data_IF_085060213571
#
_entry.id   IF_085060213571
#
_cell.length_a   1.000
_cell.length_b   1.000
_cell.length_c   1.000
_cell.angle_alpha   90.00
_cell.angle_beta   90.00
_cell.angle_gamma   90.00
#
_symmetry.space_group_name_H-M   'P 1'
#
loop_
_entity.id
_entity.type
_entity.pdbx_description
1 polymer ?
#
# COMPACT_ATOMS: atom_id res chain seq x y z
N UNK A 1 12.45 3.43 10.75
CA UNK A 1 12.70 3.68 9.19
C UNK A 1 12.11 2.63 8.07
N UNK A 2 11.45 3.32 7.28
CA UNK A 2 11.09 2.03 6.29
C UNK A 2 11.97 2.43 4.78
N UNK A 3 11.82 1.27 4.19
CA UNK A 3 12.31 1.61 2.72
C UNK A 3 11.80 0.93 2.27
N UNK A 4 10.89 1.99 1.28
CA UNK A 4 10.24 1.11 -0.26
C UNK A 4 11.47 0.41 -1.42
N UNK A 5 10.49 -0.17 -1.87
CA UNK A 5 11.44 -0.82 -3.38
C UNK A 5 12.45 -1.43 -3.44
N UNK A 6 12.41 -1.88 -2.53
CA UNK A 6 14.06 -2.84 -2.24
C UNK A 6 14.77 -3.62 -3.16
N UNK A 7 13.45 -4.19 -3.69
CA UNK A 7 13.82 -4.92 -5.30
C UNK A 7 14.35 -4.83 -6.03
N UNK A 8 14.69 -2.89 -6.25
CA UNK A 8 14.90 -2.44 -7.08
C UNK A 8 16.92 -1.90 -6.84
N UNK A 9 17.21 -2.49 -6.42
CA UNK A 9 18.79 -2.59 -5.40
C UNK A 9 19.20 -3.81 -5.95
N UNK A 10 18.46 -4.80 -6.17
CA UNK A 10 19.05 -6.42 -6.44
C UNK A 10 19.54 -5.94 -7.45
N UNK A 11 21.11 -7.29 -7.36
CA UNK A 11 21.96 -6.99 -8.29
C UNK A 11 21.23 -8.04 -9.76
N UNK A 12 20.90 -7.70 -10.76
CA UNK A 12 20.96 -7.95 -11.81
C UNK A 12 21.47 -9.04 -12.52
N UNK A 13 21.27 -10.22 -13.23
CA UNK A 13 22.32 -11.42 -13.91
C UNK A 13 22.75 -10.90 -14.94
N UNK A 14 22.23 -10.02 -15.57
CA UNK A 14 22.32 -9.54 -17.35
C UNK A 14 23.17 -8.49 -17.94
N UNK A 15 24.24 -7.68 -16.84
CA UNK A 15 24.53 -6.67 -16.93
C UNK A 15 26.14 -6.77 -17.28
N UNK A 16 26.35 -6.85 -18.85
CA UNK A 16 27.81 -7.16 -19.63
C UNK A 16 28.68 -6.03 -18.88
N UNK A 17 28.10 -4.11 -18.79
CA UNK A 17 28.65 -4.08 -17.87
C UNK A 17 28.32 -3.90 -16.38
N UNK A 18 29.77 -3.78 -15.55
CA UNK A 18 29.88 -3.59 -14.07
C UNK A 18 28.57 -2.93 -13.63
N UNK A 19 27.32 -3.21 -12.89
CA UNK A 19 26.62 -2.60 -12.35
C UNK A 19 26.86 -2.57 -10.87
N UNK A 20 27.18 -0.87 -10.95
CA UNK A 20 27.72 -0.58 -9.93
C UNK A 20 27.29 -0.07 -8.87
N UNK A 21 25.56 0.05 -9.61
CA UNK A 21 24.84 0.57 -8.66
C UNK A 21 24.03 -0.56 -7.86
N UNK A 22 23.40 -1.74 -7.52
CA UNK A 22 22.67 -2.68 -6.60
C UNK A 22 23.15 -2.60 -5.81
N UNK A 23 24.67 -3.43 -5.85
CA UNK A 23 25.10 -4.42 -4.92
C UNK A 23 25.87 -3.07 -4.19
N UNK A 24 26.64 -2.09 -4.28
CA UNK A 24 27.05 -1.11 -4.16
C UNK A 24 25.68 -0.28 -2.99
N UNK A 25 24.97 -0.24 -2.94
CA UNK A 25 23.84 0.76 -2.63
C UNK A 25 23.42 -0.67 -1.27
N UNK A 26 23.40 -1.80 -1.76
CA UNK A 26 22.82 -2.86 -0.38
C UNK A 26 24.17 -2.69 0.38
N UNK A 27 25.33 -2.65 0.18
CA UNK A 27 26.53 -2.75 0.68
C UNK A 27 26.48 -1.42 1.93
N UNK A 28 26.07 -0.04 1.17
CA UNK A 28 26.04 1.24 1.79
C UNK A 28 25.19 1.03 3.06
N UNK A 29 24.01 0.63 2.85
CA UNK A 29 23.09 0.54 3.42
C UNK A 29 23.18 -0.41 4.94
N UNK A 30 23.94 -1.75 4.48
CA UNK A 30 24.36 -2.69 5.87
C UNK A 30 25.18 -1.56 7.12
N UNK A 31 25.58 -0.39 6.82
CA UNK A 31 26.46 0.05 7.86
C UNK A 31 25.35 1.04 8.54
N UNK A 32 24.08 1.44 8.51
CA UNK A 32 23.12 1.82 8.87
C UNK A 32 22.39 0.38 9.75
N UNK A 33 22.18 -0.29 9.10
CA UNK A 33 21.52 -1.61 10.04
C UNK A 33 22.04 -1.87 10.73
N UNK A 34 22.94 -2.30 10.46
CA UNK A 34 24.25 -2.52 11.44
C UNK A 34 24.46 -1.81 13.01
N UNK A 35 23.95 -0.38 13.06
CA UNK A 35 23.85 0.17 14.22
C UNK A 35 25.04 0.85 14.25
N UNK A 36 25.31 1.84 13.75
CA UNK A 36 26.03 2.94 13.92
C UNK A 36 25.70 4.30 14.13
N UNK A 37 27.03 5.11 14.54
CA UNK A 37 26.75 6.71 14.49
C UNK A 37 26.87 7.15 12.90
N UNK A 38 25.59 8.07 12.96
CA UNK A 38 25.77 8.40 11.38
C UNK A 38 25.75 10.30 11.69
N UNK A 39 26.32 11.04 11.02
CA UNK A 39 26.11 12.34 11.44
C UNK A 39 25.34 13.00 9.86
N UNK A 40 24.42 13.71 10.68
CA UNK A 40 22.76 14.26 10.19
C UNK A 40 23.26 15.38 9.56
N UNK A 41 22.95 16.46 8.75
CA UNK A 41 23.27 17.72 8.50
C UNK A 41 21.70 18.25 9.05
N UNK A 42 21.75 19.15 9.98
CA UNK A 42 20.62 19.80 10.59
C UNK A 42 20.23 21.06 10.28
N UNK A 43 18.81 21.17 9.45
CA UNK A 43 18.54 22.62 9.34
C UNK A 43 19.07 22.73 8.07
N UNK A 44 19.53 22.14 6.89
CA UNK A 44 20.44 22.57 5.99
C UNK A 44 18.82 22.31 5.09
N UNK A 45 18.72 22.96 3.60
CA UNK A 45 18.44 22.50 2.66
C UNK A 45 19.38 22.43 1.37
N UNK A 46 20.60 22.77 1.55
CA UNK A 46 21.49 23.31 0.94
C UNK A 46 22.78 22.03 1.16
N UNK A 47 23.43 22.05 0.08
CA UNK A 47 25.06 21.19 0.07
C UNK A 47 25.96 21.84 0.92
N UNK A 48 25.89 23.24 1.35
CA UNK A 48 27.05 23.72 1.98
C UNK A 48 27.62 23.22 3.26
N UNK A 49 29.04 23.56 3.11
CA UNK A 49 30.39 22.74 3.82
C UNK A 49 30.10 23.18 5.00
N UNK A 50 29.00 24.48 5.91
CA UNK A 50 29.31 24.61 7.41
C UNK A 50 27.47 24.41 8.02
N UNK A 51 27.17 23.27 7.04
CA UNK A 51 25.79 22.86 8.20
C UNK A 51 25.98 22.23 9.59
N UNK A 52 25.76 22.51 10.91
CA UNK A 52 26.03 22.15 12.01
C UNK A 52 25.57 20.46 11.24
N UNK A 53 26.08 19.19 12.12
CA UNK A 53 25.70 18.00 11.75
C UNK A 53 25.63 17.27 13.19
N UNK A 54 24.06 16.80 13.75
CA UNK A 54 24.02 15.89 14.48
C UNK A 54 24.20 14.58 14.18
N UNK A 55 24.78 13.95 15.41
CA UNK A 55 25.02 12.46 15.53
C UNK A 55 23.81 11.80 15.72
N UNK A 56 23.34 10.92 15.22
CA UNK A 56 22.56 10.00 15.33
C UNK A 56 22.93 8.34 15.69
N UNK A 57 22.02 7.65 17.01
CA UNK A 57 22.93 6.42 16.61
C UNK A 57 21.59 5.56 16.07
N UNK A 58 22.24 4.19 14.99
CA UNK A 58 20.94 3.73 14.51
C UNK A 58 20.74 2.17 14.99
N UNK A 59 21.40 1.89 16.00
CA UNK A 59 21.44 1.01 16.91
C UNK A 59 20.06 0.33 17.49
N UNK A 60 18.93 0.95 17.53
CA UNK A 60 17.65 1.10 17.90
C UNK A 60 16.84 1.58 17.51
N UNK A 61 16.94 1.56 15.88
CA UNK A 61 16.24 2.21 15.15
C UNK A 61 15.20 0.09 14.57
N UNK A 62 14.18 0.44 14.27
CA UNK A 62 13.50 -0.33 13.63
C UNK A 62 13.49 -0.09 11.98
N UNK A 63 13.99 -1.08 11.33
CA UNK A 63 14.01 -1.03 10.03
C UNK A 63 12.83 -2.03 8.86
N UNK A 64 11.72 -1.37 8.45
CA UNK A 64 11.29 -2.15 7.54
C UNK A 64 11.31 -1.67 5.60
N UNK A 65 11.80 -3.25 5.28
CA UNK A 65 12.11 -3.05 3.81
C UNK A 65 10.97 -3.40 3.34
N UNK A 66 10.00 -3.35 1.79
CA UNK A 66 9.47 -3.25 1.07
C UNK A 66 9.58 -3.40 -0.21
N UNK A 67 8.98 -4.47 -0.70
CA UNK A 67 9.22 -4.29 -2.54
C UNK A 67 8.12 -5.59 -3.24
N UNK A 68 8.39 -4.94 -4.17
CA UNK A 68 7.22 -6.31 -5.29
C UNK A 68 8.19 -7.24 -5.77
N UNK A 69 9.34 -7.71 -5.57
CA UNK A 69 10.03 -8.71 -5.93
C UNK A 69 9.36 -9.41 -7.39
N UNK A 70 9.26 -8.66 -8.33
CA UNK A 70 8.94 -9.43 -9.58
C UNK A 70 9.61 -10.35 -10.04
N UNK A 71 8.83 -11.70 -10.63
CA UNK A 71 9.87 -12.56 -11.13
C UNK A 71 10.14 -13.61 -9.71
N UNK A 72 9.72 -13.37 -8.60
CA UNK A 72 10.48 -13.96 -7.17
C UNK A 72 9.29 -15.19 -6.90
N UNK A 73 8.22 -15.21 -7.41
CA UNK A 73 7.30 -16.54 -7.90
C UNK A 73 8.08 -17.41 -8.86
N UNK A 74 8.52 -16.93 -9.73
CA UNK A 74 8.97 -18.18 -10.64
C UNK A 74 10.21 -18.69 -10.32
N UNK A 75 10.93 -17.95 -9.44
CA UNK A 75 12.16 -18.60 -8.59
C UNK A 75 11.78 -19.95 -7.86
N UNK A 76 11.05 -19.07 -6.37
CA UNK A 76 10.14 -20.38 -6.08
C UNK A 76 9.80 -21.42 -6.50
N UNK A 77 8.86 -21.08 -7.33
CA UNK A 77 8.82 -22.35 -8.15
C UNK A 77 9.56 -23.10 -8.87
N UNK A 78 10.34 -22.85 -9.40
CA UNK A 78 11.61 -23.62 -9.74
C UNK A 78 12.65 -24.59 -8.98
N UNK A 79 12.70 -23.70 -7.61
CA UNK A 79 13.51 -24.24 -6.33
C UNK A 79 12.63 -25.48 -6.01
N UNK A 80 11.00 -25.17 -5.95
CA UNK A 80 10.26 -26.21 -5.18
C UNK A 80 9.87 -27.54 -6.47
N UNK A 81 10.07 -27.18 -7.54
CA UNK A 81 10.15 -28.02 -8.87
C UNK A 81 11.65 -28.70 -8.90
N UNK A 82 12.24 -28.48 -8.52
CA UNK A 82 13.49 -29.17 -8.34
C UNK A 82 13.70 -30.00 -7.26
N UNK A 83 13.15 -29.37 -6.26
CA UNK A 83 13.37 -30.12 -5.11
C UNK A 83 12.51 -31.85 -5.29
N UNK A 84 11.11 -31.55 -6.06
CA UNK A 84 10.02 -32.72 -6.29
C UNK A 84 10.93 -33.06 -7.24
N UNK A 85 11.60 -32.98 -8.51
CA UNK A 85 11.92 -33.57 -9.17
C UNK A 85 12.78 -35.21 -8.56
N UNK A 86 13.50 -34.66 -7.54
CA UNK A 86 14.52 -35.36 -6.90
C UNK A 86 13.76 -36.58 -6.14
N UNK A 87 12.49 -36.39 -5.87
CA UNK A 87 11.38 -37.48 -5.45
C UNK A 87 10.62 -38.00 -6.37
N UNK A 88 10.90 -39.03 -6.87
CA UNK A 88 10.40 -40.14 -7.95
C UNK A 88 8.77 -39.77 -8.16
N UNK A 89 8.26 -38.46 -8.66
CA UNK A 89 6.82 -37.95 -8.88
C UNK A 89 6.93 -37.21 -9.80
N UNK A 90 6.89 -37.80 -11.28
CA UNK A 90 6.44 -36.95 -12.61
C UNK A 90 5.80 -35.60 -11.99
N UNK A 91 4.60 -36.02 -11.81
CA UNK A 91 3.12 -35.09 -11.49
C UNK A 91 3.39 -34.11 -11.10
N UNK A 92 4.64 -33.88 -10.38
CA UNK A 92 4.07 -32.40 -9.68
C UNK A 92 4.69 -31.18 -9.71
N UNK A 93 5.13 -31.30 -11.25
CA UNK A 93 5.27 -29.98 -11.96
C UNK A 93 4.07 -28.83 -11.99
N UNK A 94 2.91 -29.26 -12.23
CA UNK A 94 1.81 -28.57 -12.57
C UNK A 94 1.28 -27.70 -10.98
N UNK A 95 1.36 -28.31 -10.07
CA UNK A 95 0.79 -28.53 -8.66
C UNK A 95 1.59 -26.86 -7.93
N UNK A 96 2.28 -26.22 -8.35
CA UNK A 96 2.74 -25.13 -7.83
C UNK A 96 2.51 -24.03 -9.18
N UNK A 97 1.80 -24.15 -10.15
CA UNK A 97 1.75 -23.38 -11.07
C UNK A 97 0.72 -22.15 -10.82
N UNK A 98 -0.38 -22.59 -10.06
CA UNK A 98 -1.52 -22.01 -9.68
C UNK A 98 -1.60 -21.84 -8.51
N UNK A 99 -0.79 -21.95 -7.41
CA UNK A 99 -0.99 -21.71 -5.80
C UNK A 99 -0.75 -20.05 -5.80
N UNK A 100 -1.66 -19.60 -5.12
CA UNK A 100 -2.14 -18.41 -4.82
C UNK A 100 -1.28 -18.05 -3.79
N UNK A 101 -1.03 -18.68 -2.87
CA UNK A 101 -0.04 -18.72 -1.55
C UNK A 101 1.86 -19.30 -2.15
N UNK A 102 2.01 -18.72 -3.20
CA UNK A 102 3.19 -19.39 -3.28
C UNK A 102 4.69 -18.68 -2.95
N UNK A 103 4.05 -17.26 -2.56
CA UNK A 103 5.01 -16.23 -1.93
C UNK A 103 5.46 -16.56 -0.82
N UNK A 104 4.26 -17.38 0.12
CA UNK A 104 4.72 -17.54 1.55
C UNK A 104 5.20 -18.60 1.67
N UNK A 105 6.04 -19.71 0.34
CA UNK A 105 6.81 -20.24 0.48
C UNK A 105 8.35 -19.37 -0.01
N UNK A 106 8.70 -17.92 0.35
CA UNK A 106 9.84 -17.73 0.36
C UNK A 106 10.84 -18.03 1.23
N UNK A 107 12.09 -18.39 1.01
CA UNK A 107 12.81 -18.16 1.22
C UNK A 107 14.32 -17.37 1.29
N UNK A 108 15.12 -17.53 2.18
CA UNK A 108 16.62 -16.35 2.05
C UNK A 108 17.27 -16.84 1.34
N UNK A 109 17.15 -17.81 0.40
CA UNK A 109 17.67 -18.47 -0.41
C UNK A 109 16.77 -17.72 -2.02
N UNK A 110 15.91 -18.04 -1.82
CA UNK A 110 14.93 -17.35 -3.09
C UNK A 110 15.27 -15.70 -3.49
N UNK A 111 15.29 -15.18 -2.27
CA UNK A 111 15.95 -13.84 -1.84
C UNK A 111 17.64 -13.42 -2.93
N UNK A 112 17.93 -14.40 -2.07
CA UNK A 112 19.29 -14.64 -2.59
C UNK A 112 19.21 -14.89 -4.21
N UNK A 113 18.80 -15.80 -4.78
CA UNK A 113 18.73 -16.34 -5.99
C UNK A 113 18.13 -15.11 -7.02
N UNK A 114 17.24 -13.74 -6.35
CA UNK A 114 16.85 -12.80 -7.04
C UNK A 114 18.04 -11.51 -7.53
N UNK A 115 19.07 -11.74 -5.93
CA UNK A 115 19.64 -10.65 -6.18
C UNK A 115 20.30 -10.20 -5.15
N UNK A 116 19.71 -10.26 -4.26
CA UNK A 116 19.75 -9.90 -2.83
C UNK A 116 21.40 -10.41 -2.20
N UNK A 117 22.14 -9.42 -1.70
CA UNK A 117 23.67 -10.16 -1.05
C UNK A 117 23.05 -10.73 0.55
N UNK A 118 23.89 -11.75 0.90
CA UNK A 118 23.70 -12.24 2.19
C UNK A 118 23.67 -11.81 3.15
N UNK A 119 24.84 -10.63 3.36
CA UNK A 119 24.95 -9.62 4.15
C UNK A 119 23.70 -9.17 4.64
N UNK A 120 23.38 -8.40 3.37
CA UNK A 120 21.88 -7.53 3.51
C UNK A 120 20.89 -8.48 4.39
N UNK A 121 20.72 -9.34 3.73
CA UNK A 121 19.29 -10.71 4.11
C UNK A 121 19.72 -10.78 5.73
N UNK A 122 21.21 -11.24 5.63
CA UNK A 122 21.87 -11.51 7.40
C UNK A 122 21.19 -10.37 8.32
N UNK A 123 20.73 -9.17 8.02
CA UNK A 123 20.23 -8.09 8.99
C UNK A 123 18.81 -7.94 8.69
N UNK A 124 17.93 -8.65 7.87
CA UNK A 124 16.86 -9.07 8.04
C UNK A 124 16.16 -9.61 7.93
N UNK A 125 16.24 -10.73 9.52
CA UNK A 125 16.13 -11.77 9.26
C UNK A 125 14.31 -12.25 9.15
N UNK A 126 13.57 -11.48 9.63
CA UNK A 126 11.81 -11.53 9.07
C UNK A 126 11.36 -11.51 7.87
N UNK A 127 11.85 -12.23 7.42
CA UNK A 127 10.74 -12.00 5.86
C UNK A 127 9.14 -12.51 6.04
N UNK A 128 8.42 -12.19 5.37
CA UNK A 128 6.70 -12.12 5.17
C UNK A 128 6.31 -11.81 3.67
N UNK A 129 5.23 -12.38 3.25
CA UNK A 129 4.93 -11.99 1.94
C UNK A 129 3.53 -11.50 2.22
N UNK A 130 2.80 -10.43 1.73
CA UNK A 130 1.40 -9.58 1.68
C UNK A 130 1.10 -10.87 0.88
N UNK A 131 -0.61 -11.15 1.41
CA UNK A 131 -1.19 -11.91 0.76
C UNK A 131 -2.39 -10.48 -0.30
N UNK A 132 -2.83 -10.93 -1.77
CA UNK A 132 -3.11 -9.97 -2.26
C UNK A 132 -4.77 -9.95 -1.60
N UNK A 133 -5.14 -8.81 -1.82
CA UNK A 133 -5.84 -7.90 -1.29
C UNK A 133 -7.49 -8.50 -2.08
N UNK A 134 -8.51 -9.14 -0.96
CA UNK A 134 -9.77 -9.37 -1.63
C UNK A 134 -10.65 -8.43 -1.08
N UNK A 135 -12.30 -8.62 -1.64
CA UNK A 135 -13.13 -7.53 -1.67
C UNK A 135 -13.06 -7.11 -0.13
N UNK A 136 -13.72 -8.35 1.04
CA UNK A 136 -13.41 -7.41 2.38
C UNK A 136 -12.46 -6.87 2.68
N UNK A 137 -11.07 -7.25 2.27
CA UNK A 137 -10.40 -6.38 3.02
C UNK A 137 -9.67 -4.86 2.32
N UNK A 138 -10.08 -4.68 0.94
CA UNK A 138 -10.67 -3.55 0.35
C UNK A 138 -11.55 -2.80 1.06
N UNK A 139 -12.47 -3.66 1.43
CA UNK A 139 -14.07 -3.15 2.26
C UNK A 139 -13.51 -2.44 3.69
N UNK A 140 -12.73 -3.07 4.33
CA UNK A 140 -12.00 -3.28 5.68
C UNK A 140 -10.76 -1.91 5.66
N UNK A 141 -10.33 -1.77 4.37
CA UNK A 141 -9.24 -0.42 4.38
C UNK A 141 -10.28 0.62 4.07
N UNK A 142 -11.12 0.79 3.57
CA UNK A 142 -11.85 1.98 3.10
C UNK A 142 -12.35 2.41 4.37
N UNK A 143 -12.46 1.53 5.99
CA UNK A 143 -13.46 1.87 7.22
C UNK A 143 -12.84 1.78 8.32
N UNK A 144 -11.92 0.86 7.93
CA UNK A 144 -11.11 0.45 9.53
C UNK A 144 -9.82 1.74 10.20
N UNK A 145 -8.92 1.73 8.92
CA UNK A 145 -7.84 3.09 9.27
C UNK A 145 -8.27 3.95 9.89
N UNK A 146 -6.87 4.42 10.95
CA UNK A 146 -7.55 5.54 12.08
C UNK A 146 -7.49 6.95 10.59
N UNK A 147 -7.03 6.88 9.61
CA UNK A 147 -6.88 8.06 8.74
C UNK A 147 -7.49 7.33 6.98
N UNK A 148 -8.80 6.51 7.10
CA UNK A 148 -9.66 5.70 6.25
C UNK A 148 -10.09 6.83 5.16
N UNK A 149 -9.85 6.59 4.04
CA UNK A 149 -10.03 7.98 3.32
C UNK A 149 -11.65 7.85 3.32
N UNK A 150 -12.56 7.30 3.43
CA UNK A 150 -13.95 7.56 4.18
C UNK A 150 -14.19 8.53 4.50
N UNK A 151 -13.34 8.23 5.92
CA UNK A 151 -13.35 9.26 7.07
C UNK A 151 -12.95 10.56 7.09
N UNK A 152 -11.35 10.59 5.96
CA UNK A 152 -11.49 12.31 5.40
C UNK A 152 -12.65 12.97 4.91
N UNK A 153 -13.36 12.00 4.21
CA UNK A 153 -14.78 13.18 3.65
C UNK A 153 -15.40 13.18 4.18
N UNK A 154 -16.01 12.38 5.35
CA UNK A 154 -17.13 12.28 6.00
C UNK A 154 -16.70 13.30 6.79
N UNK A 155 -15.44 13.73 7.52
CA UNK A 155 -14.58 14.61 8.20
C UNK A 155 -14.53 16.04 7.61
N UNK A 156 -14.77 16.03 6.05
CA UNK A 156 -14.79 17.26 5.02
C UNK A 156 -16.12 17.92 4.81
N UNK A 157 -17.28 16.91 4.59
CA UNK A 157 -18.32 17.52 4.90
C UNK A 157 -19.03 17.91 5.83
N UNK A 158 -18.68 17.24 6.90
CA UNK A 158 -18.94 17.97 7.92
C UNK A 158 -18.73 19.31 8.97
N UNK A 159 -17.82 20.08 7.84
CA UNK A 159 -17.27 21.49 7.94
C UNK A 159 -18.66 21.92 7.50
N UNK A 160 -18.98 21.53 6.48
CA UNK A 160 -20.84 22.08 5.74
C UNK A 160 -21.76 21.80 6.28
N UNK A 161 -22.09 21.12 7.79
CA UNK A 161 -22.99 20.44 8.44
C UNK A 161 -23.61 19.31 7.85
N UNK A 162 -22.88 18.32 6.88
CA UNK A 162 -23.13 17.69 6.29
C UNK A 162 -23.21 16.11 6.43
N UNK A 163 -23.98 15.24 6.92
CA UNK A 163 -23.22 13.65 7.48
C UNK A 163 -23.27 12.94 5.99
N UNK A 164 -21.78 13.00 5.72
CA UNK A 164 -21.79 11.78 4.87
C UNK A 164 -22.26 10.25 5.16
N UNK A 165 -22.41 9.50 4.30
CA UNK A 165 -22.66 7.71 4.64
C UNK A 165 -22.66 7.26 3.47
N UNK A 166 -21.91 5.84 3.52
CA UNK A 166 -21.86 4.95 2.59
C UNK A 166 -23.13 3.74 2.88
N UNK A 167 -23.23 2.98 2.03
CA UNK A 167 -24.03 1.70 1.90
C UNK A 167 -23.24 0.54 2.00
N UNK A 168 -23.47 -0.50 2.37
CA UNK A 168 -22.69 -1.53 2.46
C UNK A 168 -22.28 -2.03 1.13
N UNK A 169 -23.47 -1.80 0.39
CA UNK A 169 -23.58 -2.30 -1.35
C UNK A 169 -22.51 -1.36 -1.91
N UNK A 170 -22.42 0.04 -1.67
CA UNK A 170 -21.79 1.32 -2.44
C UNK A 170 -19.97 0.28 -2.12
N UNK A 171 -19.87 0.53 -1.30
CA UNK A 171 -18.34 0.22 -0.41
C UNK A 171 -18.11 -1.21 -1.30
N UNK A 172 -19.09 -2.12 -1.48
CA UNK A 172 -18.19 -3.72 -1.81
C UNK A 172 -18.28 -3.06 -3.53
N UNK A 173 -19.10 -2.36 -4.12
CA UNK A 173 -19.07 -2.14 -5.66
C UNK A 173 -17.73 -0.85 -6.06
N UNK A 174 -17.33 -0.25 -4.75
CA UNK A 174 -16.20 0.27 -5.15
C UNK A 174 -14.83 -0.76 -4.88
N UNK A 175 -15.16 -1.52 -4.15
CA UNK A 175 -13.78 -2.70 -3.90
C UNK A 175 -14.11 -3.48 -5.12
N UNK A 176 -14.90 -4.16 -5.70
CA UNK A 176 -15.06 -5.20 -7.34
C UNK A 176 -14.73 -3.97 -8.03
N UNK A 177 -14.50 -2.65 -8.81
CA UNK A 177 -13.89 -1.48 -9.50
C UNK A 177 -12.65 -1.40 -9.24
N UNK A 178 -12.24 -2.08 -7.95
CA UNK A 178 -10.89 -1.20 -7.78
C UNK A 178 -10.15 -2.85 -7.77
N UNK A 179 -10.84 -4.42 -8.01
CA UNK A 179 -10.35 -5.29 -8.26
C UNK A 179 -9.95 -5.40 -9.51
N UNK A 180 -10.78 -4.72 -10.53
CA UNK A 180 -10.90 -5.01 -11.92
C UNK A 180 -9.80 -4.24 -12.76
N UNK A 181 -9.28 -2.65 -11.85
CA UNK A 181 -8.17 -1.80 -12.13
C UNK A 181 -7.12 -2.69 -11.86
N UNK A 182 -6.89 -3.73 -10.96
CA UNK A 182 -5.72 -4.71 -11.22
C UNK A 182 -4.45 -3.71 -9.91
N UNK A 183 -4.48 -2.44 -9.55
CA UNK A 183 -3.70 -1.37 -9.19
C UNK A 183 -3.89 -1.22 -7.34
N UNK A 184 -4.48 -2.72 -7.04
CA UNK A 184 -5.04 -2.88 -5.65
C UNK A 184 -5.12 -1.74 -4.69
N UNK A 185 -5.27 -1.91 -3.53
CA UNK A 185 -5.79 -0.20 -2.95
C UNK A 185 -5.63 1.54 -3.25
N UNK A 186 -4.71 1.27 -3.76
CA UNK A 186 -4.00 2.81 -4.52
C UNK A 186 -5.79 2.93 -5.47
N UNK A 187 -6.12 1.65 -6.37
CA UNK A 187 -7.29 2.22 -7.18
C UNK A 187 -8.31 2.76 -6.09
N UNK A 188 -8.89 2.43 -4.81
CA UNK A 188 -9.82 3.44 -3.58
C UNK A 188 -9.49 4.38 -4.23
N UNK A 189 -8.77 5.20 -4.07
CA UNK A 189 -8.54 6.46 -4.16
C UNK A 189 -9.22 6.88 -4.92
N UNK A 190 -8.52 6.98 -6.19
CA UNK A 190 -8.96 7.29 -7.22
C UNK A 190 -10.72 7.34 -7.56
N UNK A 191 -10.91 6.11 -7.50
CA UNK A 191 -11.90 5.74 -7.25
C UNK A 191 -13.36 6.67 -6.46
N UNK A 192 -12.82 6.67 -5.44
CA UNK A 192 -13.70 7.94 -4.63
C UNK A 192 -13.68 9.18 -4.82
N UNK A 193 -12.20 9.45 -5.76
CA UNK A 193 -12.21 10.98 -5.81
C UNK A 193 -12.96 11.31 -7.21
N UNK A 194 -13.20 10.32 -8.18
CA UNK A 194 -14.18 10.33 -9.44
C UNK A 194 -15.43 10.77 -9.10
N UNK A 195 -16.21 10.39 -7.87
CA UNK A 195 -17.83 10.96 -7.74
C UNK A 195 -17.58 11.28 -6.46
N UNK A 196 -16.66 11.70 -5.58
CA UNK A 196 -16.73 12.58 -4.20
C UNK A 196 -16.33 14.23 -5.16
N UNK A 197 -16.02 14.46 -6.28
CA UNK A 197 -15.36 15.63 -6.64
C UNK A 197 -17.01 16.36 -6.87
N UNK A 198 -17.99 15.87 -7.61
CA UNK A 198 -18.86 16.33 -7.87
C UNK A 198 -20.07 16.33 -6.72
N UNK A 199 -20.06 15.58 -5.51
CA UNK A 199 -20.59 16.08 -4.28
C UNK A 199 -20.17 16.82 -3.64
N UNK A 200 -18.76 17.15 -3.59
CA UNK A 200 -17.91 18.31 -2.51
C UNK A 200 -18.74 19.60 -3.30
N UNK A 201 -18.73 19.66 -4.53
CA UNK A 201 -19.40 20.99 -5.29
C UNK A 201 -20.70 21.16 -5.58
N UNK A 202 -21.49 20.10 -4.75
CA UNK A 202 -23.03 20.13 -5.21
C UNK A 202 -23.40 20.44 -4.05
N UNK A 203 -23.38 19.67 -2.85
CA UNK A 203 -24.09 19.90 -1.63
C UNK A 203 -24.12 21.00 -0.85
N UNK A 204 -22.67 21.43 -1.53
CA UNK A 204 -22.46 22.77 -0.09
C UNK A 204 -23.21 23.86 -0.48
N UNK A 205 -23.82 23.61 -1.65
CA UNK A 205 -24.53 24.62 -2.78
C UNK A 205 -26.12 25.05 -1.68
N UNK A 206 -26.48 23.95 -1.20
CA UNK A 206 -28.10 24.34 -0.35
C UNK A 206 -27.94 23.84 0.69
N UNK A 207 -28.05 24.56 1.97
CA UNK A 207 -27.61 24.26 3.33
C UNK A 207 -28.94 23.67 3.62
N UNK A 208 -30.11 23.44 3.04
CA UNK A 208 -31.05 22.71 3.43
C UNK A 208 -30.76 21.02 3.60
N UNK A 209 -29.75 20.05 2.56
CA UNK A 209 -29.12 19.35 2.69
C UNK A 209 -28.81 19.46 4.21
N UNK A 210 -28.97 18.21 4.86
CA UNK A 210 -28.15 17.68 6.09
C UNK A 210 -27.59 16.55 6.30
N UNK A 211 -27.88 15.61 5.52
CA UNK A 211 -27.32 14.33 4.56
C UNK A 211 -27.04 14.01 3.21
N UNK A 212 -25.80 13.20 3.17
CA UNK A 212 -25.45 12.70 1.97
C UNK A 212 -25.32 10.58 1.84
N UNK A 213 -25.89 9.91 1.20
CA UNK A 213 -25.83 8.58 1.70
C UNK A 213 -25.09 8.43 -0.09
N UNK A 214 -24.26 7.58 -0.33
CA UNK A 214 -23.78 7.25 -1.41
C UNK A 214 -23.77 5.79 -1.69
N UNK A 215 -24.60 5.20 -2.51
CA UNK A 215 -25.32 3.70 -2.60
C UNK A 215 -24.43 3.27 -3.86
N UNK A 216 -25.10 1.81 -4.00
CA UNK A 216 -24.28 1.30 -5.48
C UNK A 216 -24.62 2.03 -6.32
N UNK A 217 -25.87 2.55 -6.66
CA UNK A 217 -26.77 2.56 -7.88
C UNK A 217 -25.95 4.37 -8.53
N UNK A 218 -24.86 4.97 -7.32
CA UNK A 218 -24.50 5.98 -7.79
C UNK A 218 -22.94 5.60 -8.04
N UNK A 219 -22.46 4.78 -7.44
CA UNK A 219 -21.08 4.16 -8.13
C UNK A 219 -21.37 3.55 -9.18
N UNK A 220 -22.04 3.08 -9.91
CA UNK A 220 -22.48 2.13 -10.97
C UNK A 220 -22.90 3.22 -11.96
N UNK A 221 -23.24 4.59 -11.71
CA UNK A 221 -23.71 5.51 -12.68
C UNK A 221 -25.29 5.68 -12.66
N UNK A 222 -25.63 4.81 -12.29
CA UNK A 222 -27.56 3.94 -13.23
C UNK A 222 -28.40 4.76 -11.86
N UNK A 223 -27.80 5.72 -10.90
CA UNK A 223 -28.91 6.35 -10.43
C UNK A 223 -27.83 7.60 -9.31
N UNK A 224 -28.70 8.53 -8.44
CA UNK A 224 -28.16 9.53 -7.91
C UNK A 224 -27.83 9.26 -6.67
N UNK A 225 -26.97 10.18 -5.51
CA UNK A 225 -26.67 9.37 -3.99
C UNK A 225 -28.08 10.49 -3.59
N UNK A 226 -28.60 9.36 -2.38
CA UNK A 226 -29.53 10.12 -1.77
C UNK A 226 -29.52 11.29 -0.95
N UNK A 227 -30.35 11.92 -0.93
CA UNK A 227 -29.87 13.36 -0.11
C UNK A 227 -31.13 13.48 1.37
N UNK A 228 -30.86 13.47 2.19
CA UNK A 228 -31.54 13.97 3.53
C UNK A 228 -31.58 15.30 3.74
N UNK A 229 -32.77 16.36 4.23
CA UNK A 229 -32.94 17.36 4.15
C UNK A 229 -32.68 17.75 5.85
N UNK A 230 -31.88 18.75 6.38
CA UNK A 230 -32.08 19.06 7.75
C UNK A 230 -33.83 19.27 7.98
N UNK A 231 -33.94 18.61 9.37
CA UNK A 231 -34.81 19.15 9.76
C UNK A 231 -34.86 20.57 10.77
N UNK A 232 -35.71 21.47 9.28
CA UNK A 232 -35.67 22.64 10.29
C UNK A 232 -37.10 22.40 11.15
N UNK A 233 -36.63 22.53 12.39
CA UNK A 233 -37.41 23.37 13.54
C UNK A 233 -38.21 24.16 13.00
N UNK A 234 -39.41 24.07 13.03
CA UNK A 234 -40.28 26.00 13.29
C UNK A 234 -39.79 26.68 14.46
N UNK A 235 -39.40 27.95 13.84
CA UNK A 235 -38.54 28.83 14.70
C UNK A 235 -39.85 28.96 15.93
N UNK A 236 -39.83 28.60 16.51
CA UNK A 236 -41.20 29.35 17.15
C UNK A 236 -40.85 30.78 17.80
N UNK A 237 -42.13 31.36 17.00
CA UNK A 237 -42.56 33.00 16.81
C UNK A 237 -42.70 33.04 18.40
N UNK A 238 -42.21 33.07 19.21
CA UNK A 238 -42.53 33.56 20.89
C UNK A 238 -43.46 35.20 20.67
N UNK A 239 -44.57 35.09 20.84
CA UNK A 239 -45.48 36.64 20.58
C UNK A 239 -44.87 37.44 21.65
#
# INVERSE_FOLDING_TARGET
IFIDEIDKIAKKKETRSRDVSGESVQQGLLRILEGSNVDVPVGANSKNAMVPLTTINTKNILFICGGAFPDLADIIKERLNKQAAIGFTADLRDKYDNDPDILDKVTMEDLRNFGMIPEFLGRLPVVFALKELDEDMLVRILKEPKNAIIKQYEKLLELDEVKLMFSDEALRAIAAKAIEKKTGARALRSIIEEFMLDIMYEIPKDKNIGSVTITKEYIENTGGPQIGMRDTEPLAITE
#
